data_IF_037014852510
#
_entry.id   IF_037014852510
#
_cell.length_a   1.000
_cell.length_b   1.000
_cell.length_c   1.000
_cell.angle_alpha   90.00
_cell.angle_beta   90.00
_cell.angle_gamma   90.00
#
_symmetry.space_group_name_H-M   'P 1'
#
loop_
_entity.id
_entity.type
_entity.pdbx_description
1 polymer ?
#
# COMPACT_ATOMS: atom_id res chain seq x y z
N UNK A 1 13.75 -17.91 -4.50
CA UNK A 1 13.22 -16.78 -5.55
C UNK A 1 12.93 -15.49 -5.15
N UNK A 2 13.89 -14.82 -5.85
CA UNK A 2 13.75 -13.53 -5.48
C UNK A 2 12.50 -12.77 -6.32
N UNK A 3 11.71 -12.56 -5.78
CA UNK A 3 10.18 -11.74 -6.39
C UNK A 3 10.46 -10.23 -6.71
N UNK A 4 10.81 -10.45 -8.58
CA UNK A 4 10.98 -9.83 -9.32
C UNK A 4 9.92 -8.45 -8.91
N UNK A 5 10.08 -6.87 -8.10
CA UNK A 5 8.73 -6.25 -8.42
C UNK A 5 8.87 -5.24 -9.62
N UNK A 6 7.77 -5.76 -10.91
CA UNK A 6 7.38 -4.71 -11.71
C UNK A 6 8.34 -3.05 -11.65
N UNK A 7 8.88 -2.56 -12.12
CA UNK A 7 9.30 -1.32 -11.67
C UNK A 7 8.28 -0.06 -12.32
N UNK A 8 7.54 0.84 -12.07
CA UNK A 8 6.96 1.69 -12.40
C UNK A 8 7.82 2.97 -12.95
N UNK A 9 7.51 2.94 -14.58
CA UNK A 9 8.00 4.31 -15.52
C UNK A 9 7.73 5.22 -15.16
N UNK A 10 9.11 5.83 -15.41
CA UNK A 10 9.44 7.38 -14.72
C UNK A 10 8.14 8.25 -15.13
N UNK A 11 7.79 7.84 -16.67
CA UNK A 11 7.19 9.19 -17.13
C UNK A 11 5.50 9.01 -16.84
N UNK A 12 5.17 7.40 -16.06
CA UNK A 12 4.06 7.56 -15.18
C UNK A 12 3.97 7.86 -13.53
N UNK A 13 5.44 8.76 -13.41
CA UNK A 13 5.63 9.30 -11.59
C UNK A 13 5.51 10.40 -12.03
N UNK A 14 6.33 11.07 -13.52
CA UNK A 14 5.82 12.62 -13.58
C UNK A 14 4.72 12.58 -14.13
N UNK A 15 3.65 12.00 -14.62
CA UNK A 15 2.54 12.68 -14.85
C UNK A 15 1.60 12.66 -13.23
N UNK A 16 1.51 11.56 -12.40
CA UNK A 16 0.99 11.39 -10.66
C UNK A 16 1.32 12.91 -10.26
N UNK A 17 2.67 13.32 -10.32
CA UNK A 17 3.18 14.55 -9.67
C UNK A 17 2.77 15.80 -10.60
N UNK A 18 1.98 15.72 -11.82
CA UNK A 18 1.65 16.80 -12.06
C UNK A 18 0.36 16.55 -11.88
N UNK A 19 -0.48 15.94 -10.86
CA UNK A 19 -1.51 15.57 -10.93
C UNK A 19 -2.62 14.71 -11.20
N UNK A 20 -2.18 13.83 -12.54
CA UNK A 20 -2.95 12.78 -13.29
C UNK A 20 -3.28 11.69 -11.94
N UNK A 21 -4.94 11.74 -12.02
CA UNK A 21 -5.34 10.91 -11.10
C UNK A 21 -5.42 9.30 -11.70
N UNK A 22 -5.29 9.04 -12.65
CA UNK A 22 -5.34 7.99 -13.29
C UNK A 22 -3.91 7.74 -13.33
N UNK A 23 -2.82 8.17 -13.03
CA UNK A 23 -1.17 7.78 -13.25
C UNK A 23 -1.42 7.64 -11.63
N UNK A 24 -1.94 8.45 -10.68
CA UNK A 24 -1.82 8.12 -9.05
C UNK A 24 -2.45 6.57 -8.65
N UNK A 25 -3.64 6.88 -9.71
CA UNK A 25 -4.67 5.39 -9.00
C UNK A 25 -3.61 3.89 -9.29
N UNK A 26 -2.90 4.35 -10.48
CA UNK A 26 -2.01 3.12 -10.86
C UNK A 26 -1.29 3.03 -9.82
N UNK A 27 -0.62 3.79 -9.45
CA UNK A 27 0.45 3.57 -8.49
C UNK A 27 0.18 3.54 -7.20
N UNK A 28 -0.82 3.86 -6.57
CA UNK A 28 -1.16 3.11 -5.20
C UNK A 28 -1.95 1.93 -5.19
N UNK A 29 -2.04 1.60 -6.88
CA UNK A 29 -2.35 -0.24 -6.93
C UNK A 29 -1.86 -0.91 -6.98
N UNK A 30 -0.58 -0.54 -7.73
CA UNK A 30 0.83 -1.05 -7.44
C UNK A 30 1.47 -1.80 -6.37
N UNK A 31 1.16 -0.08 -5.21
CA UNK A 31 2.00 -0.23 -3.61
C UNK A 31 0.64 -0.83 -2.84
N UNK A 32 -0.20 -1.60 -3.47
CA UNK A 32 -1.55 -1.44 -2.60
C UNK A 32 -1.29 -3.12 -1.69
N UNK A 33 -0.38 -4.08 -2.08
CA UNK A 33 -0.60 -5.08 -1.08
C UNK A 33 1.05 -4.70 -0.25
N UNK A 34 1.75 -3.77 -0.67
CA UNK A 34 3.06 -3.26 0.18
C UNK A 34 2.32 -2.23 1.24
N UNK A 35 1.93 -1.34 1.07
CA UNK A 35 1.03 -0.22 1.90
C UNK A 35 0.02 -1.50 3.09
N UNK A 36 -0.76 -2.48 2.81
CA UNK A 36 -1.61 -3.38 3.59
C UNK A 36 -1.22 -3.54 4.24
N UNK A 37 0.20 -4.71 4.31
CA UNK A 37 1.62 -4.92 4.92
C UNK A 37 1.98 -4.09 5.69
N UNK A 38 1.94 -3.11 5.42
CA UNK A 38 2.81 -2.26 6.76
C UNK A 38 1.89 -1.11 7.31
N UNK A 39 0.51 -1.46 6.92
CA UNK A 39 -0.37 -0.92 7.92
C UNK A 39 -0.85 -1.51 8.64
N UNK A 40 -0.42 -3.04 9.08
CA UNK A 40 -1.00 -4.27 9.92
C UNK A 40 -0.20 -3.29 10.95
N UNK A 41 -1.26 -3.67 11.68
CA UNK A 41 -0.87 -3.51 13.70
C UNK A 41 -1.43 -4.45 14.39
N UNK A 42 -0.74 -4.98 15.70
CA UNK A 42 -1.61 -6.13 16.96
C UNK A 42 -2.56 -5.12 17.05
N UNK A 43 -3.63 -5.51 17.46
CA UNK A 43 -4.88 -5.12 18.52
C UNK A 43 -5.48 -6.38 18.95
N UNK A 44 -5.65 -6.09 20.34
CA UNK A 44 -6.15 -6.91 21.20
C UNK A 44 -7.94 -6.72 21.50
N UNK A 45 -8.83 -7.47 21.57
CA UNK A 45 -9.90 -7.56 21.31
C UNK A 45 -10.20 -7.62 23.01
N UNK A 46 -11.43 -7.29 23.01
CA UNK A 46 -12.14 -6.83 24.40
C UNK A 46 -11.98 -8.24 25.23
N UNK A 47 -11.93 -9.70 24.45
CA UNK A 47 -11.22 -10.61 25.59
C UNK A 47 -9.81 -11.42 25.75
N UNK A 48 -8.94 -10.31 25.46
CA UNK A 48 -7.76 -10.33 25.40
C UNK A 48 -6.60 -11.28 23.98
N UNK A 49 -7.46 -11.59 22.92
CA UNK A 49 -7.25 -12.33 22.16
C UNK A 49 -6.26 -11.54 20.98
N UNK A 50 -5.11 -11.82 20.90
CA UNK A 50 -4.28 -10.51 19.76
C UNK A 50 -4.55 -11.17 18.32
N UNK A 51 -4.44 -9.97 17.34
CA UNK A 51 -4.65 -10.17 15.91
C UNK A 51 -4.04 -9.47 15.64
N UNK A 52 -3.42 -9.89 14.17
CA UNK A 52 -2.87 -8.66 13.04
C UNK A 52 -4.13 -8.02 12.06
N UNK A 53 -4.49 -6.56 12.61
CA UNK A 53 -5.20 -5.95 11.89
C UNK A 53 -4.97 -5.06 11.06
N UNK A 54 -5.37 -4.47 9.82
CA UNK A 54 -5.55 -3.82 8.73
C UNK A 54 -5.46 -1.88 9.67
N UNK A 55 -4.92 -1.49 10.24
CA UNK A 55 -5.13 0.18 10.63
C UNK A 55 -4.84 1.03 9.55
N UNK A 56 -6.70 1.50 9.22
CA UNK A 56 -6.98 1.82 8.07
C UNK A 56 -6.50 3.29 8.24
N UNK A 57 -5.90 4.21 9.58
CA UNK A 57 -5.09 5.20 9.41
C UNK A 57 -3.64 5.20 8.65
N UNK A 58 -3.24 4.50 9.00
CA UNK A 58 -1.70 3.75 8.23
C UNK A 58 -1.94 3.27 6.81
N UNK A 59 -3.31 2.78 6.54
CA UNK A 59 -3.50 2.57 5.13
C UNK A 59 -3.52 3.59 3.93
#
# INVERSE_FOLDING_TARGET
MKTQYPMIPFPLIVKATDGDTEAINQILHHYRGYITKRSLRLMKDEYGNQSMVVDEVLR
#
